data_IF_450425098473
#
_entry.id   IF_450425098473
#
_cell.length_a   1.000
_cell.length_b   1.000
_cell.length_c   1.000
_cell.angle_alpha   90.00
_cell.angle_beta   90.00
_cell.angle_gamma   90.00
#
_symmetry.space_group_name_H-M   'P 1'
#
loop_
_entity.id
_entity.type
_entity.pdbx_description
1 polymer ?
#
# COMPACT_ATOMS: atom_id res chain seq x y z
N UNK A 1 1.52 -39.92 -35.84
CA UNK A 1 2.62 -39.40 -35.78
C UNK A 1 3.55 -38.32 -34.94
N UNK A 2 4.37 -38.86 -34.36
CA UNK A 2 4.82 -38.34 -32.67
C UNK A 2 6.20 -37.86 -33.07
N UNK A 3 5.89 -36.77 -33.50
CA UNK A 3 6.86 -35.34 -33.88
C UNK A 3 7.71 -34.98 -32.67
N UNK A 4 8.17 -35.21 -31.87
CA UNK A 4 9.31 -34.97 -31.03
C UNK A 4 10.69 -34.37 -31.31
N UNK A 5 10.12 -33.05 -30.96
CA UNK A 5 10.81 -31.99 -31.74
C UNK A 5 12.31 -32.28 -30.99
N UNK A 6 13.15 -32.62 -31.81
CA UNK A 6 14.94 -32.82 -31.18
C UNK A 6 15.49 -31.31 -30.57
N UNK A 7 15.11 -31.59 -29.29
CA UNK A 7 15.99 -30.11 -28.56
C UNK A 7 17.50 -30.29 -28.84
N UNK A 8 18.31 -29.36 -29.08
CA UNK A 8 19.15 -28.98 -29.86
C UNK A 8 20.53 -29.02 -28.09
N UNK A 9 21.56 -29.14 -28.61
CA UNK A 9 22.23 -29.51 -27.00
C UNK A 9 21.99 -28.50 -26.32
N UNK A 10 21.34 -27.05 -26.53
CA UNK A 10 21.16 -26.45 -24.84
C UNK A 10 19.73 -26.64 -24.48
N UNK A 11 19.26 -27.99 -24.77
CA UNK A 11 17.46 -28.27 -23.97
C UNK A 11 16.44 -27.30 -25.04
N UNK A 12 16.76 -27.14 -25.68
CA UNK A 12 15.91 -26.15 -26.69
C UNK A 12 15.41 -26.16 -28.22
N UNK A 13 14.38 -26.04 -28.42
CA UNK A 13 13.65 -27.07 -29.49
C UNK A 13 14.76 -25.80 -30.78
N UNK A 14 14.51 -26.25 -32.31
CA UNK A 14 15.05 -25.38 -32.91
C UNK A 14 14.24 -24.45 -33.24
N UNK A 15 12.84 -23.77 -33.35
CA UNK A 15 12.65 -22.37 -33.75
C UNK A 15 13.01 -21.63 -32.21
N UNK A 16 13.37 -21.86 -30.93
CA UNK A 16 13.37 -21.46 -29.96
C UNK A 16 14.95 -20.76 -30.32
N UNK A 17 15.90 -21.82 -30.50
CA UNK A 17 17.34 -21.84 -30.57
C UNK A 17 17.83 -20.83 -31.95
N UNK A 18 16.84 -20.93 -32.99
CA UNK A 18 17.24 -19.96 -34.08
C UNK A 18 16.81 -18.34 -33.81
N UNK A 19 15.65 -18.40 -32.56
CA UNK A 19 15.24 -17.27 -32.62
C UNK A 19 16.55 -16.57 -31.31
N UNK A 20 17.06 -17.18 -30.43
CA UNK A 20 18.04 -17.12 -29.43
C UNK A 20 19.29 -16.67 -30.39
N UNK A 21 19.86 -17.16 -31.33
CA UNK A 21 20.98 -17.13 -32.37
C UNK A 21 21.13 -15.65 -32.73
N UNK A 22 19.55 -15.50 -33.37
CA UNK A 22 19.27 -14.36 -34.13
C UNK A 22 19.18 -12.97 -32.95
N UNK A 23 19.07 -13.00 -32.20
CA UNK A 23 19.14 -11.87 -31.10
C UNK A 23 20.32 -11.48 -30.64
N UNK A 24 20.91 -12.85 -30.53
CA UNK A 24 22.52 -12.96 -30.20
C UNK A 24 23.07 -11.85 -31.14
N UNK A 25 23.13 -12.55 -31.88
CA UNK A 25 24.10 -11.75 -33.57
C UNK A 25 23.29 -10.49 -33.68
N UNK A 26 22.06 -9.81 -33.55
CA UNK A 26 21.78 -8.45 -33.63
C UNK A 26 22.89 -7.50 -33.13
N UNK A 27 23.02 -6.46 -33.98
CA UNK A 27 24.23 -5.34 -34.10
C UNK A 27 24.19 -4.12 -32.60
N UNK A 28 22.23 -4.67 -32.35
CA UNK A 28 22.47 -3.49 -31.21
C UNK A 28 22.07 -5.05 -29.73
N UNK A 29 22.45 -5.76 -29.67
CA UNK A 29 22.40 -7.08 -28.76
C UNK A 29 22.86 -6.48 -27.34
N UNK A 30 24.14 -5.70 -27.33
CA UNK A 30 23.82 -5.53 -26.16
C UNK A 30 23.01 -4.09 -25.38
N UNK A 31 22.52 -3.22 -26.24
CA UNK A 31 21.44 -2.52 -25.96
C UNK A 31 20.65 -3.14 -25.56
N UNK A 32 19.77 -3.67 -26.81
CA UNK A 32 18.99 -5.14 -26.41
C UNK A 32 19.18 -5.98 -24.67
N UNK A 33 20.25 -6.27 -24.20
CA UNK A 33 20.57 -6.89 -23.30
C UNK A 33 20.19 -6.04 -22.30
N UNK A 34 20.94 -4.77 -22.06
CA UNK A 34 21.10 -3.53 -20.62
C UNK A 34 19.83 -3.66 -20.40
N UNK A 35 18.48 -2.85 -21.75
CA UNK A 35 17.36 -2.60 -21.71
C UNK A 35 16.37 -4.06 -20.49
N UNK A 36 16.79 -5.02 -21.37
CA UNK A 36 16.05 -6.55 -20.75
C UNK A 36 16.47 -6.24 -19.28
N UNK A 37 17.74 -6.34 -18.75
CA UNK A 37 18.29 -6.36 -17.58
C UNK A 37 17.58 -5.01 -16.38
N UNK A 38 17.30 -3.77 -17.32
CA UNK A 38 17.01 -2.61 -16.32
C UNK A 38 15.21 -2.75 -15.92
N UNK A 39 14.85 -4.01 -16.54
CA UNK A 39 13.22 -4.12 -16.04
C UNK A 39 13.52 -4.80 -15.08
N UNK A 40 14.69 -5.67 -14.86
CA UNK A 40 14.66 -6.35 -13.48
C UNK A 40 13.66 -7.56 -13.63
N UNK A 41 13.83 -8.33 -14.46
CA UNK A 41 12.72 -9.38 -14.94
C UNK A 41 11.40 -9.54 -14.51
N UNK A 42 10.87 -8.00 -14.78
CA UNK A 42 8.96 -7.97 -15.21
C UNK A 42 8.81 -8.84 -16.38
N UNK A 43 7.53 -9.48 -15.87
CA UNK A 43 7.11 -10.03 -16.75
C UNK A 43 6.32 -9.89 -18.32
N UNK A 44 5.82 -8.40 -18.05
CA UNK A 44 5.15 -7.93 -18.92
C UNK A 44 5.32 -6.32 -19.01
N UNK A 45 6.96 -5.86 -19.47
CA UNK A 45 7.09 -4.63 -19.83
C UNK A 45 6.82 -3.66 -20.69
N UNK A 46 6.56 -2.05 -20.02
CA UNK A 46 5.80 -1.64 -20.93
C UNK A 46 6.51 -1.17 -22.21
N UNK A 47 6.19 -0.60 -23.27
CA UNK A 47 7.13 -0.42 -24.75
C UNK A 47 6.70 0.93 -24.84
N UNK A 48 7.72 1.60 -24.73
CA UNK A 48 7.44 3.13 -24.92
C UNK A 48 8.21 3.85 -26.72
N UNK A 49 7.26 4.72 -27.05
CA UNK A 49 7.75 4.73 -28.20
C UNK A 49 7.55 6.32 -28.14
N UNK A 50 8.71 7.09 -28.97
CA UNK A 50 8.90 8.53 -29.07
C UNK A 50 10.05 9.37 -28.40
N UNK A 51 10.21 10.28 -27.78
CA UNK A 51 11.63 11.36 -28.25
C UNK A 51 11.01 12.18 -26.73
N UNK A 52 12.80 12.48 -25.85
CA UNK A 52 12.77 13.59 -25.06
C UNK A 52 13.63 14.82 -25.39
N UNK A 53 13.23 16.09 -25.37
CA UNK A 53 14.07 17.29 -25.35
C UNK A 53 14.28 17.60 -24.52
N UNK A 54 15.69 18.14 -23.42
CA UNK A 54 15.63 18.97 -22.69
C UNK A 54 16.08 20.23 -22.92
N UNK A 55 15.74 21.49 -22.73
CA UNK A 55 16.05 22.93 -23.36
C UNK A 55 16.72 23.35 -21.84
N UNK A 56 17.57 24.52 -22.20
CA UNK A 56 17.81 25.40 -20.98
C UNK A 56 16.92 26.38 -20.95
N UNK A 57 16.61 26.75 -20.06
CA UNK A 57 15.62 27.62 -19.44
C UNK A 57 15.22 28.73 -20.13
N UNK A 58 17.15 29.54 -19.85
CA UNK A 58 16.79 30.89 -20.06
C UNK A 58 17.68 31.11 -21.76
N UNK A 59 18.15 30.47 -22.01
CA UNK A 59 19.07 30.14 -23.45
C UNK A 59 17.75 29.78 -24.57
N UNK A 60 17.25 28.71 -24.32
CA UNK A 60 16.53 28.11 -25.11
C UNK A 60 17.14 26.77 -25.69
N UNK A 61 18.62 26.67 -25.36
CA UNK A 61 19.41 26.01 -26.01
C UNK A 61 19.40 23.98 -25.55
N UNK A 62 19.17 22.98 -26.91
CA UNK A 62 18.81 22.06 -26.67
C UNK A 62 20.27 21.35 -25.64
N UNK A 63 19.53 20.84 -24.41
CA UNK A 63 20.75 20.11 -23.40
C UNK A 63 20.54 18.80 -23.59
N UNK A 64 19.64 18.05 -23.74
CA UNK A 64 19.57 16.54 -24.30
C UNK A 64 18.72 16.13 -25.22
N UNK A 65 18.86 15.41 -25.68
CA UNK A 65 17.49 14.64 -26.71
C UNK A 65 18.23 13.08 -26.71
N UNK A 66 16.53 12.46 -26.44
CA UNK A 66 16.52 11.06 -26.76
C UNK A 66 15.92 10.79 -27.51
N UNK A 67 15.67 9.86 -28.53
CA UNK A 67 14.67 9.50 -29.46
C UNK A 67 14.80 7.92 -29.32
N UNK A 68 13.51 7.02 -28.98
CA UNK A 68 13.90 5.64 -29.49
C UNK A 68 13.54 4.55 -30.50
N UNK A 69 14.02 5.99 -31.55
CA UNK A 69 14.33 5.52 -33.01
C UNK A 69 15.44 4.67 -33.14
N UNK A 70 16.26 4.89 -32.51
CA UNK A 70 17.98 4.23 -32.49
C UNK A 70 17.85 3.11 -31.60
N UNK A 71 16.64 3.33 -30.50
CA UNK A 71 16.61 1.73 -29.51
C UNK A 71 16.39 0.37 -30.62
N UNK A 72 16.80 -0.31 -29.98
CA UNK A 72 16.49 -2.35 -30.34
C UNK A 72 14.46 -2.18 -30.66
N UNK A 73 14.28 -2.08 -31.78
CA UNK A 73 12.99 -2.62 -32.39
C UNK A 73 12.28 -1.12 -32.37
N UNK A 74 12.91 0.51 -32.00
CA UNK A 74 12.18 1.23 -32.30
C UNK A 74 11.90 1.69 -30.77
N UNK A 75 11.86 1.17 -30.04
CA UNK A 75 11.35 1.04 -28.41
C UNK A 75 11.94 1.23 -26.93
N UNK A 76 11.80 2.07 -26.40
CA UNK A 76 12.41 1.67 -24.63
C UNK A 76 11.26 0.53 -23.96
N UNK A 77 12.30 -0.71 -22.88
CA UNK A 77 11.32 -1.16 -22.33
C UNK A 77 11.57 -0.76 -20.75
N UNK A 78 10.40 -0.64 -20.15
CA UNK A 78 10.31 -0.29 -18.77
C UNK A 78 9.30 -0.70 -17.79
N UNK A 79 9.89 -1.44 -16.50
CA UNK A 79 9.11 -2.46 -15.89
C UNK A 79 7.25 -1.85 -15.53
N UNK A 80 6.65 -2.91 -15.68
CA UNK A 80 5.41 -2.14 -16.03
C UNK A 80 4.80 -2.15 -13.92
N UNK A 81 5.91 -1.78 -13.24
CA UNK A 81 5.41 -1.34 -11.70
C UNK A 81 3.97 -1.76 -11.38
N UNK A 82 3.56 -2.95 -11.71
CA UNK A 82 2.40 -3.77 -11.50
C UNK A 82 2.77 -4.45 -10.27
N UNK A 83 1.83 -3.85 -9.21
CA UNK A 83 1.97 -4.70 -7.63
C UNK A 83 1.23 -5.85 -7.40
N UNK A 84 1.05 -6.33 -8.38
CA UNK A 84 -0.08 -7.90 -7.99
C UNK A 84 1.00 -8.66 -8.80
N UNK A 85 1.29 -9.54 -7.52
CA UNK A 85 2.41 -10.53 -7.51
C UNK A 85 1.45 -11.62 -8.45
N UNK A 86 0.65 -11.99 -8.89
CA UNK A 86 -0.19 -12.48 -10.11
C UNK A 86 0.11 -12.53 -10.98
N UNK A 87 0.35 -10.75 -11.07
CA UNK A 87 0.67 -10.46 -12.64
C UNK A 87 2.61 -9.95 -13.04
N UNK A 88 3.12 -9.95 -12.31
CA UNK A 88 4.22 -9.76 -12.19
C UNK A 88 4.90 -9.37 -10.80
N UNK A 89 5.16 -11.10 -10.57
CA UNK A 89 6.53 -11.56 -9.54
C UNK A 89 7.30 -10.28 -9.10
N UNK A 90 8.21 -10.36 -10.17
CA UNK A 90 9.20 -9.11 -9.89
C UNK A 90 8.95 -7.95 -9.39
N UNK A 91 8.17 -7.18 -10.38
CA UNK A 91 7.52 -5.87 -9.76
C UNK A 91 6.99 -5.65 -8.52
N UNK A 92 6.51 -6.53 -8.52
CA UNK A 92 5.68 -6.86 -6.82
C UNK A 92 6.13 -7.06 -5.69
N UNK A 93 7.44 -7.96 -6.01
CA UNK A 93 8.71 -8.31 -4.76
C UNK A 93 9.63 -6.84 -4.97
N UNK A 94 9.59 -6.32 -5.71
CA UNK A 94 10.50 -4.59 -5.45
C UNK A 94 9.76 -3.85 -5.45
N UNK A 95 8.89 -3.75 -5.08
CA UNK A 95 7.54 -2.70 -4.46
C UNK A 95 7.62 -3.08 -3.05
N UNK A 96 7.26 -4.41 -2.68
CA UNK A 96 7.33 -4.62 -1.23
C UNK A 96 8.17 -4.62 -0.64
N UNK A 97 9.53 -4.76 -1.49
CA UNK A 97 10.95 -4.56 -0.92
C UNK A 97 11.00 -3.09 -0.37
N UNK A 98 10.79 -2.04 -1.49
CA UNK A 98 10.81 -0.68 -1.49
C UNK A 98 9.94 -0.24 -0.36
N UNK A 99 9.01 -0.57 0.22
CA UNK A 99 7.90 -0.38 0.84
C UNK A 99 8.33 -0.62 2.36
N UNK A 100 9.39 -2.17 2.33
CA UNK A 100 9.81 -2.72 3.90
C UNK A 100 10.96 -1.04 3.88
N UNK A 101 11.57 -1.58 3.17
CA UNK A 101 12.91 -0.45 3.22
C UNK A 101 12.41 1.21 3.81
N UNK A 102 11.32 2.11 2.87
CA UNK A 102 11.14 2.72 3.79
C UNK A 102 10.01 3.13 4.94
N UNK A 103 9.13 1.95 5.13
CA UNK A 103 8.57 1.93 6.57
C UNK A 103 9.41 1.51 7.57
N UNK A 104 10.93 0.92 7.43
CA UNK A 104 11.75 0.34 8.51
C UNK A 104 12.60 1.64 8.62
N UNK A 105 13.11 2.45 7.76
CA UNK A 105 13.67 3.58 7.66
C UNK A 105 13.22 4.31 8.33
N UNK A 106 12.18 5.00 8.22
CA UNK A 106 11.28 5.86 9.30
C UNK A 106 10.84 5.65 10.81
N UNK A 107 10.94 4.25 10.87
CA UNK A 107 11.10 3.11 12.66
C UNK A 107 12.09 3.49 12.97
N UNK A 108 13.04 3.39 12.46
CA UNK A 108 14.44 2.54 13.11
C UNK A 108 15.37 3.48 12.53
N UNK A 109 15.65 4.49 11.84
CA UNK A 109 16.78 5.00 11.21
C UNK A 109 17.27 4.50 9.99
N UNK A 110 17.93 5.27 9.01
CA UNK A 110 18.75 5.00 8.21
C UNK A 110 19.37 6.11 7.62
N UNK A 111 20.81 5.76 7.93
CA UNK A 111 22.08 6.76 7.70
C UNK A 111 21.93 6.88 5.71
N UNK A 112 21.64 5.96 5.27
CA UNK A 112 21.66 5.49 3.67
C UNK A 112 20.50 6.80 3.17
N UNK A 113 19.93 7.53 3.81
CA UNK A 113 18.80 8.29 3.13
C UNK A 113 18.04 9.41 4.32
N UNK A 114 19.31 9.84 5.05
CA UNK A 114 19.43 10.67 6.32
C UNK A 114 18.70 10.73 7.11
N UNK A 115 17.72 9.83 7.76
CA UNK A 115 17.11 9.26 8.80
C UNK A 115 17.65 9.10 9.88
N UNK A 116 17.93 10.07 11.02
CA UNK A 116 19.18 9.78 12.18
C UNK A 116 18.25 8.45 13.09
N UNK A 117 19.33 7.56 13.98
CA UNK A 117 18.44 6.80 14.68
C UNK A 117 17.39 6.82 15.85
N UNK A 118 17.20 8.18 16.27
CA UNK A 118 16.67 8.59 17.01
C UNK A 118 15.29 8.99 16.85
N UNK A 119 14.91 8.43 15.96
CA UNK A 119 13.38 9.05 15.31
C UNK A 119 12.83 7.59 15.65
N UNK A 120 13.40 6.46 16.21
CA UNK A 120 13.43 5.61 17.23
C UNK A 120 12.40 6.13 18.71
N UNK A 121 12.68 7.20 18.81
CA UNK A 121 12.38 7.43 19.90
C UNK A 121 11.10 8.63 20.03
N UNK A 122 10.63 8.81 18.93
CA UNK A 122 9.55 9.81 18.23
C UNK A 122 8.40 8.77 18.52
N UNK A 123 7.29 9.40 19.64
CA UNK A 123 5.78 8.84 19.56
C UNK A 123 5.30 8.25 18.13
N UNK A 124 4.65 7.08 18.48
CA UNK A 124 4.09 6.25 17.43
C UNK A 124 3.56 4.97 17.51
N UNK A 125 2.48 4.66 16.76
CA UNK A 125 1.20 3.74 16.65
C UNK A 125 1.34 3.09 15.27
N UNK A 126 1.19 1.66 15.82
CA UNK A 126 0.06 1.09 14.34
C UNK A 126 -0.72 0.81 14.83
N UNK A 127 -1.60 1.60 13.84
CA UNK A 127 -3.53 2.00 14.23
C UNK A 127 -4.15 1.22 13.21
N UNK A 128 -5.12 0.44 13.45
CA UNK A 128 -6.01 -0.23 12.81
C UNK A 128 -7.50 0.35 12.79
N UNK A 129 -7.77 1.00 11.40
CA UNK A 129 -9.37 1.14 11.56
C UNK A 129 -9.94 0.60 10.58
N UNK A 130 -11.15 -0.12 11.38
CA UNK A 130 -11.98 -0.97 10.51
C UNK A 130 -13.11 -0.61 9.96
N UNK A 131 -13.55 -0.95 9.10
CA UNK A 131 -15.26 -1.07 8.49
C UNK A 131 -16.19 -1.13 9.84
N UNK A 132 -17.32 -0.51 9.52
CA UNK A 132 -18.61 -0.45 9.97
C UNK A 132 -19.28 -2.04 9.61
N UNK A 133 -20.36 -2.22 10.45
CA UNK A 133 -21.22 -3.47 10.28
C UNK A 133 -21.99 -2.96 9.52
N UNK A 134 -22.44 -4.16 8.27
CA UNK A 134 -23.34 -4.56 7.07
C UNK A 134 -24.13 -5.49 7.19
N UNK A 135 -23.98 -6.00 8.25
CA UNK A 135 -25.00 -7.37 8.26
C UNK A 135 -24.17 -8.16 8.76
N UNK A 136 -24.48 -9.13 9.09
CA UNK A 136 -23.90 -10.49 10.01
C UNK A 136 -23.24 -11.26 8.82
N UNK A 137 -22.05 -11.82 9.17
CA UNK A 137 -21.36 -12.78 8.33
C UNK A 137 -21.14 -13.80 8.83
N UNK A 138 -20.61 -15.25 8.10
CA UNK A 138 -19.94 -15.89 8.71
C UNK A 138 -18.24 -16.00 9.33
N UNK A 139 -17.99 -16.28 10.67
CA UNK A 139 -16.82 -16.00 11.56
C UNK A 139 -16.53 -16.93 12.08
N UNK A 140 -15.27 -17.24 12.69
CA UNK A 140 -14.66 -17.96 13.73
C UNK A 140 -14.18 -17.37 14.80
N UNK A 141 -15.31 -17.19 15.79
CA UNK A 141 -14.70 -16.96 17.43
C UNK A 141 -13.93 -17.72 18.05
N UNK A 142 -13.46 -16.85 18.76
CA UNK A 142 -12.05 -17.21 19.55
C UNK A 142 -12.85 -18.26 20.60
N UNK A 143 -14.11 -18.37 21.04
CA UNK A 143 -14.44 -19.27 21.74
C UNK A 143 -15.39 -19.48 21.05
N UNK A 144 -16.34 -20.77 21.09
CA UNK A 144 -17.75 -21.05 20.93
C UNK A 144 -18.01 -21.33 19.04
N UNK A 145 -18.65 -21.50 18.93
CA UNK A 145 -19.32 -21.74 17.22
C UNK A 145 -19.86 -20.47 16.27
N UNK A 146 -19.76 -20.38 15.25
CA UNK A 146 -19.75 -19.03 14.30
C UNK A 146 -21.98 -18.99 14.84
N UNK A 147 -22.21 -17.50 14.17
CA UNK A 147 -24.00 -17.42 14.85
C UNK A 147 -24.61 -18.28 13.80
N UNK A 148 -24.23 -19.22 12.82
CA UNK A 148 -24.77 -20.16 11.93
C UNK A 148 -24.81 -21.54 13.07
N UNK A 149 -24.28 -22.04 13.58
CA UNK A 149 -24.02 -22.78 14.87
C UNK A 149 -22.78 -23.83 14.30
N UNK A 150 -22.30 -23.40 13.19
CA UNK A 150 -21.02 -24.75 12.74
C UNK A 150 -19.80 -23.83 13.34
N UNK A 151 -18.67 -24.78 13.52
CA UNK A 151 -17.50 -24.36 13.64
C UNK A 151 -17.04 -24.72 12.55
N UNK A 152 -16.71 -23.14 12.04
CA UNK A 152 -15.43 -23.26 10.73
C UNK A 152 -13.66 -23.30 10.88
N UNK A 153 -13.05 -24.50 10.28
CA UNK A 153 -12.28 -24.52 9.91
C UNK A 153 -11.59 -22.98 9.58
N UNK A 154 -10.12 -22.88 9.31
CA UNK A 154 -9.82 -21.48 9.08
C UNK A 154 -10.24 -21.38 7.78
N UNK A 155 -9.55 -22.30 6.55
CA UNK A 155 -10.07 -22.11 5.46
C UNK A 155 -11.44 -22.33 5.06
N UNK A 156 -12.66 -22.38 5.85
CA UNK A 156 -13.68 -22.19 5.15
C UNK A 156 -14.11 -21.31 4.39
N UNK A 157 -14.60 -21.61 3.10
CA UNK A 157 -15.03 -20.55 1.91
C UNK A 157 -16.25 -19.70 2.44
N UNK A 158 -16.94 -20.29 3.44
CA UNK A 158 -18.10 -19.54 3.82
C UNK A 158 -17.92 -18.69 4.48
N UNK A 159 -16.56 -18.37 5.60
CA UNK A 159 -15.81 -17.12 6.41
C UNK A 159 -15.85 -15.80 5.45
N UNK A 160 -16.57 -14.66 6.34
CA UNK A 160 -17.08 -13.85 5.49
C UNK A 160 -17.57 -13.49 4.57
N UNK A 161 -18.37 -14.41 4.42
CA UNK A 161 -20.01 -14.47 3.28
C UNK A 161 -20.98 -14.37 4.72
N UNK A 162 -22.12 -13.38 4.16
CA UNK A 162 -23.27 -12.88 4.71
C UNK A 162 -24.03 -14.41 5.20
N UNK A 163 -24.78 -14.28 6.55
CA UNK A 163 -25.54 -15.32 7.30
C UNK A 163 -26.57 -15.58 6.64
N UNK A 164 -27.04 -14.03 6.11
CA UNK A 164 -28.19 -14.47 5.52
C UNK A 164 -28.02 -13.36 4.33
N UNK A 165 -27.75 -14.03 2.60
CA UNK A 165 -27.72 -13.09 1.40
C UNK A 165 -28.90 -11.92 1.55
N UNK A 166 -29.69 -12.18 2.14
CA UNK A 166 -31.03 -11.46 1.47
C UNK A 166 -31.27 -10.05 2.49
N UNK A 167 -30.93 -10.14 3.82
CA UNK A 167 -30.52 -8.73 4.23
C UNK A 167 -29.28 -8.24 4.55
N UNK A 168 -28.33 -8.86 3.84
CA UNK A 168 -27.05 -8.12 3.98
C UNK A 168 -27.06 -6.97 3.10
N UNK A 169 -25.99 -5.69 3.88
CA UNK A 169 -26.29 -4.51 2.95
C UNK A 169 -25.10 -4.31 1.91
N UNK A 170 -25.03 -5.31 1.44
CA UNK A 170 -24.06 -4.93 -0.37
C UNK A 170 -23.82 -3.95 -0.83
N UNK A 171 -25.00 -3.04 -1.02
CA UNK A 171 -24.53 -1.60 -1.72
C UNK A 171 -24.25 -0.93 -0.54
N UNK A 172 -24.28 -0.95 0.82
CA UNK A 172 -23.36 -0.37 1.80
C UNK A 172 -22.16 -0.53 1.63
N UNK A 173 -21.51 -1.93 1.77
CA UNK A 173 -20.05 -2.37 1.67
C UNK A 173 -19.30 -1.66 0.69
N UNK A 174 -19.79 -1.62 -0.33
CA UNK A 174 -19.04 -1.39 -1.68
C UNK A 174 -18.89 0.05 -1.82
N UNK A 175 -20.04 0.75 -1.57
CA UNK A 175 -20.18 2.49 -1.27
C UNK A 175 -18.91 2.79 -0.22
N UNK A 176 -19.35 1.96 1.12
CA UNK A 176 -18.21 2.35 1.90
C UNK A 176 -16.32 1.82 1.18
N UNK A 177 -16.50 0.82 0.45
CA UNK A 177 -14.91 0.70 0.21
C UNK A 177 -14.86 1.56 -0.77
N UNK A 178 -15.16 1.92 -1.54
CA UNK A 178 -15.17 3.56 -2.46
C UNK A 178 -14.94 4.59 -1.51
N UNK A 179 -15.70 4.71 -0.61
CA UNK A 179 -15.56 5.87 0.11
C UNK A 179 -14.10 6.08 1.15
N UNK A 180 -13.48 4.54 1.38
CA UNK A 180 -12.57 4.67 2.30
C UNK A 180 -11.15 5.50 2.14
N UNK A 181 -11.21 5.94 1.15
CA UNK A 181 -9.66 6.91 0.63
C UNK A 181 -10.58 8.45 1.21
N UNK A 182 -11.89 8.75 1.05
CA UNK A 182 -12.24 10.03 1.70
C UNK A 182 -12.13 10.16 2.97
N UNK A 183 -12.82 8.73 3.77
CA UNK A 183 -12.87 8.36 5.09
C UNK A 183 -11.84 8.76 5.75
N UNK A 184 -10.47 8.23 5.19
CA UNK A 184 -9.18 8.51 5.55
C UNK A 184 -8.70 9.67 5.49
N UNK A 185 -8.86 10.62 4.72
CA UNK A 185 -8.08 11.85 4.11
C UNK A 185 -9.03 12.80 5.43
N UNK A 186 -10.24 12.37 5.37
CA UNK A 186 -10.97 13.63 7.06
C UNK A 186 -10.64 12.62 7.79
N UNK A 187 -9.92 11.70 8.02
CA UNK A 187 -9.82 11.54 9.48
C UNK A 187 -8.35 12.07 9.67
N UNK A 188 -7.33 11.65 8.62
CA UNK A 188 -6.19 12.76 8.89
C UNK A 188 -6.23 14.08 9.46
N UNK A 189 -7.24 14.73 8.76
CA UNK A 189 -7.38 16.14 8.65
C UNK A 189 -8.27 16.65 9.99
N UNK A 190 -8.74 15.33 10.59
CA UNK A 190 -9.59 15.68 11.71
C UNK A 190 -8.73 15.49 12.82
N UNK A 191 -7.50 14.29 12.76
CA UNK A 191 -6.45 14.04 13.62
C UNK A 191 -5.29 14.96 14.03
N UNK A 192 -5.22 16.00 12.84
CA UNK A 192 -4.56 17.10 13.43
C UNK A 192 -5.07 18.37 14.17
N UNK A 193 -6.61 17.84 14.06
CA UNK A 193 -6.77 18.92 14.82
C UNK A 193 -7.63 18.58 16.09
N UNK A 194 -7.23 17.83 16.78
CA UNK A 194 -7.76 17.02 17.69
C UNK A 194 -6.09 17.02 18.62
N UNK A 195 -4.97 16.69 18.01
CA UNK A 195 -3.43 17.30 18.29
C UNK A 195 -3.11 18.52 18.56
N UNK A 196 -3.73 19.55 17.48
CA UNK A 196 -3.71 20.97 18.06
C UNK A 196 -4.46 21.13 18.80
N UNK A 197 -5.78 20.91 19.51
CA UNK A 197 -6.75 21.17 20.44
C UNK A 197 -6.22 20.56 21.47
N UNK A 198 -5.75 19.77 21.77
CA UNK A 198 -5.42 19.38 23.15
C UNK A 198 -3.64 19.62 23.21
N UNK A 199 -2.60 20.48 22.42
CA UNK A 199 -1.86 21.02 23.20
C UNK A 199 -2.11 22.51 23.17
N UNK A 200 -3.39 23.19 22.90
CA UNK A 200 -3.84 24.90 23.31
C UNK A 200 -3.37 25.33 21.69
N UNK A 201 -3.24 24.73 20.88
CA UNK A 201 -2.69 25.83 19.57
C UNK A 201 -4.01 25.47 18.44
N UNK A 202 -3.92 26.04 17.80
CA UNK A 202 -3.77 26.46 16.07
C UNK A 202 -3.65 25.14 15.50
N UNK A 203 -4.70 24.99 14.31
CA UNK A 203 -3.77 24.20 12.87
C UNK A 203 -2.84 25.00 12.75
N UNK A 204 -2.37 26.42 12.63
CA UNK A 204 -1.79 26.83 11.87
C UNK A 204 0.02 26.41 12.69
N UNK A 205 0.32 26.93 13.73
CA UNK A 205 0.69 26.77 15.23
C UNK A 205 1.06 25.30 14.86
N UNK A 206 0.63 24.21 15.19
CA UNK A 206 0.92 23.17 15.21
C UNK A 206 1.81 23.01 14.01
N UNK A 207 1.97 23.10 12.93
CA UNK A 207 2.52 22.92 12.00
C UNK A 207 3.90 23.02 12.20
N UNK A 208 4.23 24.65 12.42
CA UNK A 208 5.41 25.51 13.16
C UNK A 208 6.40 24.31 14.24
N UNK A 209 5.55 23.58 14.79
CA UNK A 209 6.11 22.44 16.03
C UNK A 209 5.74 20.91 16.01
N UNK A 210 5.46 20.60 14.84
CA UNK A 210 5.08 19.23 14.88
C UNK A 210 4.32 18.29 13.07
N UNK A 211 5.11 17.77 13.28
CA UNK A 211 4.65 16.70 11.68
C UNK A 211 4.02 15.70 12.21
N UNK A 212 2.92 15.61 11.71
CA UNK A 212 2.35 14.32 11.40
C UNK A 212 2.55 13.06 9.97
N UNK A 213 3.55 12.32 11.06
CA UNK A 213 4.08 11.57 9.49
C UNK A 213 3.54 10.13 9.40
N UNK A 214 3.19 9.38 8.43
CA UNK A 214 2.74 8.19 8.49
C UNK A 214 2.25 7.82 6.83
N UNK A 215 3.00 6.14 7.15
CA UNK A 215 2.16 4.88 5.89
C UNK A 215 1.54 4.58 6.28
N UNK A 216 0.56 4.20 5.35
CA UNK A 216 -0.80 3.14 5.20
C UNK A 216 -0.82 2.06 4.18
N UNK A 217 -1.65 1.06 4.26
CA UNK A 217 -2.02 0.41 3.60
C UNK A 217 -3.81 -0.11 3.79
N UNK A 218 -4.20 -0.95 2.61
CA UNK A 218 -5.73 -1.08 2.79
C UNK A 218 -5.34 -2.73 2.63
N UNK A 219 -5.90 -3.09 3.13
CA UNK A 219 -6.48 -5.05 3.63
C UNK A 219 -7.79 -4.90 3.26
N UNK A 220 -8.03 -6.18 2.93
CA UNK A 220 -9.83 -6.37 3.01
C UNK A 220 -9.40 -7.79 3.58
N UNK A 221 -10.82 -7.26 4.20
CA UNK A 221 -11.18 -8.37 5.11
C UNK A 221 -11.58 -9.65 4.39
N UNK A 222 -12.13 -10.44 4.79
CA UNK A 222 -12.71 -11.99 4.58
C UNK A 222 -13.83 -11.57 3.89
N UNK A 223 -14.63 -10.83 4.52
CA UNK A 223 -15.61 -9.66 4.52
C UNK A 223 -16.13 -9.31 3.19
N UNK A 224 -15.06 -8.67 2.39
CA UNK A 224 -14.84 -7.63 1.38
C UNK A 224 -14.79 -6.20 1.79
N UNK A 225 -14.72 -5.73 3.40
CA UNK A 225 -15.02 -4.73 3.70
C UNK A 225 -13.23 -4.03 3.53
N UNK A 226 -12.95 -2.85 3.80
CA UNK A 226 -11.63 -2.24 3.82
C UNK A 226 -11.27 -2.37 5.02
N UNK A 227 -9.85 -2.61 5.44
CA UNK A 227 -9.94 -1.73 6.65
C UNK A 227 -8.29 -1.09 6.32
N UNK A 228 -7.46 -0.21 7.20
CA UNK A 228 -6.70 0.53 6.75
C UNK A 228 -5.75 -0.16 8.06
N UNK A 229 -4.46 -0.68 7.67
CA UNK A 229 -3.43 -0.12 9.07
C UNK A 229 -2.67 0.87 8.63
N UNK A 230 -1.95 1.38 9.62
CA UNK A 230 -1.14 2.67 9.66
C UNK A 230 -0.31 2.54 10.41
N UNK A 231 1.16 2.90 10.11
CA UNK A 231 2.06 3.52 11.01
C UNK A 231 1.96 5.13 11.29
N UNK A 232 1.82 5.40 12.32
CA UNK A 232 1.30 7.05 12.65
C UNK A 232 2.63 7.52 13.46
N UNK A 233 3.50 8.75 13.30
CA UNK A 233 4.26 8.95 13.77
C UNK A 233 4.16 10.51 13.92
N UNK A 234 4.56 11.12 15.14
CA UNK A 234 4.88 12.50 15.58
C UNK A 234 6.33 12.87 15.50
N UNK A 235 6.66 13.69 14.53
CA UNK A 235 8.07 14.59 14.14
C UNK A 235 8.06 15.90 15.11
N UNK A 236 8.96 16.41 15.23
CA UNK A 236 8.93 17.88 15.54
C UNK A 236 9.19 18.48 13.83
N UNK A 237 9.03 19.82 13.91
CA UNK A 237 8.31 20.81 12.59
C UNK A 237 9.00 19.98 10.99
N UNK A 238 10.65 19.98 11.24
CA UNK A 238 10.85 19.59 10.30
C UNK A 238 11.63 18.18 9.50
N UNK A 239 10.63 17.26 10.84
CA UNK A 239 10.17 16.41 10.19
C UNK A 239 11.35 14.84 11.14
N UNK A 240 11.51 13.92 10.37
CA UNK A 240 12.23 12.90 11.63
C UNK A 240 13.82 13.15 11.90
N UNK A 241 14.32 14.23 11.89
CA UNK A 241 15.76 14.38 12.22
C UNK A 241 15.27 15.33 13.84
N UNK A 242 13.94 16.22 13.69
CA UNK A 242 13.46 16.77 14.72
C UNK A 242 12.70 16.42 15.87
N UNK A 243 13.04 16.57 17.35
CA UNK A 243 12.53 16.06 18.33
C UNK A 243 11.07 16.78 18.52
N UNK A 244 10.08 16.06 18.35
CA UNK A 244 8.81 16.58 19.02
C UNK A 244 8.77 17.09 20.05
N UNK A 245 7.31 18.00 20.24
CA UNK A 245 7.36 18.51 21.37
C UNK A 245 6.83 17.51 22.71
N UNK A 246 7.70 17.92 23.86
CA UNK A 246 7.51 16.83 25.12
C UNK A 246 5.63 16.85 25.34
N UNK A 247 5.24 17.67 25.05
CA UNK A 247 3.83 16.55 24.78
C UNK A 247 3.13 16.27 24.06
N UNK A 248 3.99 15.99 23.01
CA UNK A 248 3.38 14.44 22.02
C UNK A 248 3.83 13.62 22.09
N UNK A 249 3.20 13.14 22.99
CA UNK A 249 3.36 11.59 23.50
C UNK A 249 1.93 10.42 23.05
N UNK A 250 2.75 8.71 23.20
CA UNK A 250 2.03 8.16 22.45
C UNK A 250 0.53 7.94 22.86
N UNK A 251 0.31 8.28 24.99
CA UNK A 251 -0.91 8.72 24.73
C UNK A 251 -1.81 9.75 24.20
N UNK A 252 -1.15 11.05 23.98
CA UNK A 252 -1.96 11.89 23.46
C UNK A 252 -2.02 11.36 22.05
N UNK A 253 -1.49 10.91 21.65
CA UNK A 253 -1.91 10.16 19.66
C UNK A 253 -2.95 9.29 20.10
N UNK A 254 -2.62 8.38 20.74
CA UNK A 254 -4.37 7.18 20.91
C UNK A 254 -5.50 8.17 21.37
N UNK A 255 -5.19 9.30 22.26
CA UNK A 255 -6.68 10.04 22.17
C UNK A 255 -6.84 10.64 21.41
N UNK A 256 -6.21 11.60 20.02
CA UNK A 256 -6.38 11.94 19.38
C UNK A 256 -6.56 11.12 17.94
N UNK A 257 -6.54 10.25 17.71
CA UNK A 257 -6.94 8.90 16.88
C UNK A 257 -8.26 8.56 17.14
N UNK A 258 -8.37 7.97 18.10
CA UNK A 258 -9.82 7.88 18.53
C UNK A 258 -10.66 8.50 18.72
N UNK A 259 -10.45 10.08 18.75
CA UNK A 259 -11.19 11.00 18.54
C UNK A 259 -11.79 11.38 17.58
N UNK A 260 -10.81 11.61 16.59
CA UNK A 260 -10.76 11.33 15.10
C UNK A 260 -11.24 10.62 14.25
N UNK A 261 -11.13 9.47 14.50
CA UNK A 261 -11.82 8.29 14.07
C UNK A 261 -13.75 8.23 14.27
N UNK A 262 -14.19 8.61 15.61
CA UNK A 262 -15.69 8.81 15.55
C UNK A 262 -15.99 10.04 15.68
N UNK A 263 -15.22 11.61 15.29
CA UNK A 263 -15.80 12.78 15.16
C UNK A 263 -16.65 12.57 13.65
N UNK A 264 -18.16 13.24 13.99
CA UNK A 264 -18.84 13.68 12.78
C UNK A 264 -18.30 14.11 11.72
N UNK A 265 -17.22 14.96 11.77
CA UNK A 265 -16.22 15.42 10.01
C UNK A 265 -16.00 14.20 9.74
N UNK A 266 -15.48 13.20 9.80
CA UNK A 266 -15.32 12.04 9.41
C UNK A 266 -16.32 11.51 8.87
N UNK A 267 -17.95 11.49 8.59
CA UNK A 267 -18.76 10.98 8.18
C UNK A 267 -18.81 11.85 6.70
N UNK A 268 -19.27 10.38 5.68
CA UNK A 268 -18.93 10.25 4.40
C UNK A 268 -20.70 10.67 4.07
N UNK A 269 -20.90 11.55 3.74
CA UNK A 269 -22.60 11.40 3.18
C UNK A 269 -22.58 10.90 1.61
N UNK A 270 -23.24 10.26 1.38
CA UNK A 270 -23.51 9.88 0.00
C UNK A 270 -24.61 9.90 -0.28
N UNK A 271 -25.05 10.91 -1.30
CA UNK A 271 -26.83 10.94 -2.03
C UNK A 271 -27.32 9.89 -1.83
N UNK A 272 -28.83 10.17 -2.35
CA UNK A 272 -29.65 9.09 -3.13
C UNK A 272 -29.20 8.74 -4.75
N UNK A 273 -29.12 7.58 -4.59
CA UNK A 273 -29.03 7.20 -6.65
C UNK A 273 -30.01 6.17 -6.55
N UNK A 274 -30.50 6.36 -7.61
CA UNK A 274 -31.78 5.12 -8.73
C UNK A 274 -32.51 4.78 -7.03
N UNK A 275 -32.43 3.72 -6.83
CA UNK A 275 -33.22 2.59 -5.55
C UNK A 275 -32.21 2.74 -4.29
N UNK A 276 -31.36 2.86 -4.13
CA UNK A 276 -30.40 3.33 -3.07
C UNK A 276 -30.70 4.66 -2.68
N UNK A 277 -31.14 4.50 -1.50
CA UNK A 277 -31.25 5.89 -0.32
C UNK A 277 -29.75 6.50 0.09
N UNK A 278 -29.89 7.41 0.50
CA UNK A 278 -29.50 8.59 1.36
C UNK A 278 -28.22 7.79 2.36
N UNK A 279 -26.88 7.31 2.37
CA UNK A 279 -26.13 6.79 3.00
C UNK A 279 -25.18 7.53 3.78
N UNK A 280 -24.84 7.01 5.01
CA UNK A 280 -23.60 7.70 5.77
C UNK A 280 -22.52 6.76 6.34
N UNK A 281 -21.38 7.65 5.71
CA UNK A 281 -20.06 6.02 6.27
C UNK A 281 -19.13 7.04 7.16
N UNK A 282 -18.85 6.08 8.35
CA UNK A 282 -18.08 6.49 9.39
C UNK A 282 -16.97 5.11 9.45
N UNK A 283 -16.31 5.41 10.07
CA UNK A 283 -14.99 4.25 10.75
C UNK A 283 -16.17 3.42 11.73
N UNK A 284 -15.69 2.37 11.21
CA UNK A 284 -16.24 1.32 12.70
C UNK A 284 -15.78 1.63 14.10
N UNK A 285 -16.87 0.92 14.99
CA UNK A 285 -16.09 0.98 16.51
C UNK A 285 -14.77 0.36 16.96
N UNK A 286 -14.76 -0.82 16.14
CA UNK A 286 -13.33 -1.22 16.74
C UNK A 286 -12.06 -0.32 15.85
N UNK A 287 -11.11 -0.25 16.66
CA UNK A 287 -10.06 0.23 16.33
C UNK A 287 -8.79 0.07 17.38
N UNK A 288 -7.71 -0.55 16.60
CA UNK A 288 -7.06 -1.65 17.53
C UNK A 288 -5.51 -0.16 17.18
N UNK A 289 -5.29 -0.04 18.42
CA UNK A 289 -3.86 1.03 18.25
C UNK A 289 -3.13 0.39 19.40
N UNK A 290 -1.96 0.31 18.60
CA UNK A 290 -0.66 -0.35 19.44
C UNK A 290 0.42 0.58 19.45
N UNK A 291 0.92 0.87 20.50
CA UNK A 291 2.68 1.61 20.45
C UNK A 291 3.79 0.92 19.49
N UNK A 292 4.21 1.07 18.82
CA UNK A 292 5.03 0.67 18.18
C UNK A 292 6.72 0.50 18.99
N UNK A 293 7.36 -0.14 19.67
CA UNK A 293 8.48 0.42 20.39
C UNK A 293 9.81 -0.24 19.85
N UNK A 294 10.86 0.15 20.28
CA UNK A 294 12.32 0.30 20.05
C UNK A 294 12.29 -1.54 20.15
N UNK A 295 13.38 -1.73 19.60
CA UNK A 295 13.48 -3.11 20.14
C UNK A 295 14.51 -3.39 21.33
N UNK A 296 14.34 -4.84 21.47
CA UNK A 296 14.68 -5.42 23.00
C UNK A 296 13.86 -4.75 24.31
N UNK A 297 12.40 -4.51 24.17
CA UNK A 297 11.64 -4.31 25.46
C UNK A 297 10.72 -5.69 25.73
N UNK A 298 10.99 -6.52 24.89
CA UNK A 298 10.15 -8.09 24.96
C UNK A 298 8.76 -7.83 24.40
N UNK A 299 8.48 -6.59 23.81
CA UNK A 299 6.80 -6.42 23.54
C UNK A 299 6.86 -7.33 21.81
N UNK A 300 5.49 -7.74 21.94
CA UNK A 300 4.92 -8.63 20.64
C UNK A 300 5.26 -7.29 19.33
N UNK A 301 5.16 -6.08 19.19
CA UNK A 301 5.43 -5.53 18.04
C UNK A 301 6.81 -4.27 17.74
N UNK A 302 7.44 -4.93 17.16
CA UNK A 302 8.50 -4.17 16.91
C UNK A 302 8.62 -3.96 15.16
N UNK A 303 9.69 -2.68 15.40
CA UNK A 303 9.48 -1.53 14.27
C UNK A 303 9.63 -2.75 12.55
N UNK A 304 10.90 -4.13 12.60
CA UNK A 304 11.06 -4.49 11.91
C UNK A 304 9.48 -5.81 11.19
N UNK A 305 8.83 -6.56 12.56
CA UNK A 305 7.48 -6.81 12.84
C UNK A 305 6.46 -6.09 11.79
N UNK A 306 6.38 -4.42 12.27
CA UNK A 306 5.55 -3.45 11.45
C UNK A 306 6.38 -3.19 9.99
N UNK A 307 6.97 -2.89 9.68
CA UNK A 307 7.84 -2.65 8.21
C UNK A 307 7.41 -3.83 7.47
N UNK A 308 7.53 -5.25 7.70
CA UNK A 308 7.42 -6.53 7.66
C UNK A 308 5.80 -6.60 7.20
N UNK A 309 4.66 -6.04 7.69
CA UNK A 309 3.41 -6.57 8.05
C UNK A 309 3.17 -5.01 6.46
N UNK A 310 3.68 -3.99 6.79
CA UNK A 310 3.15 -2.93 6.02
C UNK A 310 3.09 -3.31 4.46
N UNK A 311 4.43 -3.94 4.38
CA UNK A 311 5.26 -4.53 2.96
C UNK A 311 4.63 -5.00 2.67
N UNK A 312 4.43 -6.76 3.33
CA UNK A 312 3.48 -7.78 2.91
C UNK A 312 2.12 -7.23 2.65
N UNK A 313 1.67 -6.55 3.04
CA UNK A 313 0.42 -5.71 2.91
C UNK A 313 -0.05 -4.85 1.11
N UNK A 314 0.94 -4.20 1.02
CA UNK A 314 1.47 -3.18 0.14
C UNK A 314 1.12 -3.82 -1.55
N UNK A 315 1.44 -5.35 -1.47
CA UNK A 315 1.14 -5.75 -2.62
C UNK A 315 -0.45 -6.62 -2.40
N UNK A 316 -0.53 -7.40 -1.57
CA UNK A 316 -1.87 -8.11 -1.11
C UNK A 316 -2.81 -6.99 -1.45
N UNK A 317 -2.71 -5.75 -0.45
CA UNK A 317 -4.46 -4.74 -1.06
C UNK A 317 -4.63 -4.82 -3.06
N UNK A 318 -3.71 -4.92 -3.95
CA UNK A 318 -3.87 -4.98 -5.02
C UNK A 318 -4.47 -6.41 -5.58
N UNK A 319 -4.41 -7.33 -4.91
CA UNK A 319 -4.73 -8.76 -5.18
C UNK A 319 -5.53 -9.17 -4.80
N UNK A 320 -6.47 -8.35 -3.57
CA UNK A 320 -7.60 -9.05 -3.07
C UNK A 320 -8.67 -8.76 -3.87
N UNK A 321 -8.68 -7.85 -4.71
CA UNK A 321 -10.05 -7.42 -5.22
C UNK A 321 -10.53 -8.59 -6.46
N UNK A 322 -11.08 -9.50 -6.27
CA UNK A 322 -11.48 -10.54 -6.99
C UNK A 322 -11.44 -9.90 -8.49
N UNK A 323 -11.64 -9.06 -8.85
CA UNK A 323 -11.67 -8.72 -10.14
C UNK A 323 -10.88 -9.43 -11.22
N UNK A 324 -11.81 -10.37 -12.19
CA UNK A 324 -11.51 -11.20 -13.20
C UNK A 324 -10.00 -10.84 -13.33
N UNK A 325 -8.94 -11.22 -13.38
CA UNK A 325 -7.40 -11.37 -13.75
C UNK A 325 -7.59 -11.37 -15.23
N UNK A 326 -8.08 -10.76 -15.56
CA UNK A 326 -7.95 -10.42 -17.53
C UNK A 326 -6.77 -9.48 -18.04
#
# INVERSE_FOLDING_TARGET
>A
MDQRAAATAAGLDPATLHDVLRVAAAPDFDRWRDQVHRTGGCSDPVHLTGWTLAKDRTSGDTLRRYSTEAEPGGRLRVACGNRRASRCPSCAHTYSGDTYHLIRAGLAGDESKDIPATVRDHPRVFATLTAPSFGPVHNRPDRGACRCGARHPENDPVLGTALDPESYDYAGAVLFNNHAGQLWQRFTNRLRRELAARAGLTQRELKDVLRVSYGKVAEFQKRGAIHFHAVIRLDGADGPGTVPPSWATVQLLDDAIRAAAVHTYTTITVPAAGDQPLRRFQWGRQLDIRPVKAFGDGSDITEQAVAAYVAKYATKAAETTGSLDR
#
